data_IF_602218083514
#
_entry.id   IF_602218083514
#
_cell.length_a   1.000
_cell.length_b   1.000
_cell.length_c   1.000
_cell.angle_alpha   90.00
_cell.angle_beta   90.00
_cell.angle_gamma   90.00
#
_symmetry.space_group_name_H-M   'P 1'
#
loop_
_entity.id
_entity.type
_entity.pdbx_description
1 polymer ?
#
# COMPACT_ATOMS: atom_id res chain seq x y z
N UNK A 1 52.83 -28.59 35.34
CA UNK A 1 52.13 -29.34 34.37
C UNK A 1 50.67 -28.69 34.48
N UNK A 2 50.16 -28.20 32.93
CA UNK A 2 49.32 -27.20 32.68
C UNK A 2 48.50 -26.17 33.32
N UNK A 3 48.22 -25.07 32.97
CA UNK A 3 48.38 -24.65 31.51
C UNK A 3 46.76 -23.54 31.48
N UNK A 4 46.80 -22.73 30.83
CA UNK A 4 45.47 -21.78 31.33
C UNK A 4 45.99 -20.19 30.85
N UNK A 5 45.68 -19.87 29.65
CA UNK A 5 45.54 -18.83 29.05
C UNK A 5 44.47 -17.78 29.77
N UNK A 6 45.47 -16.40 30.21
CA UNK A 6 44.01 -15.53 30.01
C UNK A 6 44.02 -14.34 28.87
N UNK A 7 43.29 -14.50 27.98
CA UNK A 7 43.04 -13.77 27.12
C UNK A 7 42.72 -12.10 27.25
N UNK A 8 43.87 -11.66 27.20
CA UNK A 8 43.44 -10.22 26.76
C UNK A 8 42.13 -10.00 25.98
N UNK A 9 41.06 -10.01 26.80
CA UNK A 9 39.49 -9.95 25.88
C UNK A 9 38.52 -8.23 26.15
N UNK A 10 39.02 -7.86 25.12
CA UNK A 10 37.86 -6.36 25.67
C UNK A 10 36.69 -6.12 25.77
N UNK A 11 36.37 -6.93 26.27
CA UNK A 11 34.83 -8.06 26.35
C UNK A 11 33.87 -7.44 27.53
N UNK A 12 35.22 -6.90 28.60
CA UNK A 12 35.07 -6.46 29.87
C UNK A 12 33.23 -5.75 30.25
N UNK A 13 33.55 -4.20 29.31
CA UNK A 13 32.61 -3.79 29.56
C UNK A 13 31.24 -3.63 29.56
N UNK A 14 31.13 -5.06 28.71
CA UNK A 14 30.24 -5.23 28.27
C UNK A 14 28.59 -5.90 29.00
N UNK A 15 29.48 -7.14 29.64
CA UNK A 15 29.11 -7.99 30.61
C UNK A 15 28.75 -6.95 32.09
N UNK A 16 29.18 -5.96 32.02
CA UNK A 16 29.22 -5.57 33.51
C UNK A 16 28.03 -4.00 33.66
N UNK A 17 27.52 -3.65 31.90
CA UNK A 17 26.53 -2.71 31.91
C UNK A 17 25.38 -3.35 31.49
N UNK A 18 25.84 -4.93 31.11
CA UNK A 18 24.49 -5.95 31.40
C UNK A 18 23.71 -6.31 32.83
N UNK A 19 24.71 -6.26 33.63
CA UNK A 19 24.18 -6.63 35.03
C UNK A 19 23.79 -5.79 35.93
N UNK A 20 24.13 -3.98 35.22
CA UNK A 20 23.65 -3.13 35.64
C UNK A 20 22.17 -2.36 35.63
N UNK A 21 21.71 -2.74 33.55
CA UNK A 21 20.60 -2.69 33.43
C UNK A 21 19.39 -3.67 34.03
N UNK A 22 20.42 -4.72 34.66
CA UNK A 22 19.12 -5.38 35.43
C UNK A 22 18.63 -5.00 36.80
N UNK A 23 20.06 -4.68 37.49
CA UNK A 23 19.49 -3.86 38.77
C UNK A 23 18.51 -2.23 38.54
N UNK A 24 18.72 -2.04 37.31
CA UNK A 24 17.73 -0.72 36.76
C UNK A 24 16.12 -1.18 36.11
N UNK A 25 16.33 -2.74 36.06
CA UNK A 25 14.89 -2.93 35.40
C UNK A 25 14.60 -2.59 33.73
N UNK A 26 16.31 -2.16 33.03
CA UNK A 26 15.37 -1.99 31.59
C UNK A 26 15.15 -3.43 30.79
N UNK A 27 14.37 -3.48 30.08
CA UNK A 27 14.24 -4.59 29.48
C UNK A 27 16.05 -4.64 28.67
N UNK A 28 16.35 -6.07 28.25
CA UNK A 28 17.38 -6.38 27.47
C UNK A 28 16.97 -6.41 25.73
N UNK A 29 17.67 -5.32 24.89
CA UNK A 29 18.01 -5.70 23.70
C UNK A 29 18.06 -7.01 23.41
N UNK A 30 17.43 -8.25 23.19
CA UNK A 30 17.16 -9.66 22.83
C UNK A 30 18.52 -9.43 21.15
N UNK A 31 19.55 -8.88 21.49
CA UNK A 31 20.41 -9.76 19.95
C UNK A 31 20.19 -11.26 19.57
N UNK A 32 19.23 -11.60 19.40
CA UNK A 32 19.14 -12.95 18.70
C UNK A 32 19.67 -12.86 17.64
N UNK A 33 21.08 -13.73 17.21
CA UNK A 33 21.36 -13.46 15.44
C UNK A 33 20.01 -14.10 15.03
N UNK A 34 19.63 -13.47 14.21
CA UNK A 34 18.10 -13.94 13.75
C UNK A 34 18.91 -14.24 12.31
N UNK A 35 18.45 -15.69 11.86
CA UNK A 35 18.45 -16.73 10.42
C UNK A 35 17.69 -15.82 9.46
N UNK A 36 18.17 -15.76 7.90
CA UNK A 36 17.22 -14.76 7.36
C UNK A 36 15.77 -15.15 6.81
N UNK A 37 15.99 -16.49 7.06
CA UNK A 37 14.54 -17.05 6.54
C UNK A 37 13.64 -16.73 7.50
N UNK A 38 13.29 -16.54 8.90
CA UNK A 38 12.49 -15.94 9.80
C UNK A 38 11.61 -15.01 9.09
N UNK A 39 12.46 -13.92 8.99
CA UNK A 39 11.83 -12.62 8.56
C UNK A 39 10.34 -12.70 7.64
N UNK A 40 10.37 -13.67 6.38
CA UNK A 40 8.95 -14.00 5.57
C UNK A 40 8.23 -14.12 6.42
N UNK A 41 8.16 -15.49 6.76
CA UNK A 41 7.16 -16.13 7.97
C UNK A 41 6.26 -15.03 9.43
N UNK A 42 7.48 -14.42 9.80
CA UNK A 42 7.06 -13.51 10.52
C UNK A 42 6.86 -12.29 10.29
N UNK A 43 7.09 -11.50 8.60
CA UNK A 43 6.13 -10.86 8.15
C UNK A 43 4.69 -11.06 8.25
N UNK A 44 4.68 -12.62 7.03
CA UNK A 44 3.57 -13.05 7.03
C UNK A 44 2.10 -13.21 8.16
N UNK A 45 2.90 -13.91 9.43
CA UNK A 45 2.57 -13.84 11.10
C UNK A 45 2.14 -12.72 11.26
N UNK A 46 2.89 -11.72 11.23
CA UNK A 46 2.29 -10.12 12.07
C UNK A 46 1.51 -9.54 10.66
N UNK A 47 1.52 -9.56 9.65
CA UNK A 47 0.49 -9.39 8.66
C UNK A 47 -0.77 -9.99 9.22
N UNK A 48 -0.80 -11.22 9.82
CA UNK A 48 -2.03 -11.61 9.93
C UNK A 48 -2.71 -10.88 11.18
N UNK A 49 -1.60 -11.04 12.08
CA UNK A 49 -2.09 -10.97 13.83
C UNK A 49 -2.27 -9.70 13.61
N UNK A 50 -1.30 -8.09 13.10
CA UNK A 50 -1.74 -6.73 13.24
C UNK A 50 -3.37 -5.99 12.90
N UNK A 51 -4.23 -7.32 12.23
CA UNK A 51 -5.48 -7.03 12.16
C UNK A 51 -6.12 -6.39 13.20
N UNK A 52 -6.24 -6.82 14.43
CA UNK A 52 -6.75 -5.98 15.79
C UNK A 52 -6.94 -4.78 16.55
N UNK A 53 -5.51 -3.96 15.76
CA UNK A 53 -5.22 -2.70 16.49
C UNK A 53 -5.43 -1.65 15.58
N UNK A 54 -5.01 -0.56 16.19
CA UNK A 54 -4.75 0.77 15.84
C UNK A 54 -4.03 1.24 14.20
N UNK A 55 -3.51 -0.14 13.59
CA UNK A 55 -2.70 0.15 12.64
C UNK A 55 -3.23 -0.32 11.02
N UNK A 56 -5.18 -0.41 11.69
CA UNK A 56 -5.76 -1.42 10.46
C UNK A 56 -5.56 -0.31 8.65
N UNK A 57 -5.70 0.98 9.00
CA UNK A 57 -5.10 1.57 7.76
C UNK A 57 -4.30 0.71 7.03
N UNK A 58 -3.23 0.48 7.86
CA UNK A 58 -2.07 -0.02 6.92
C UNK A 58 -2.17 -1.38 6.12
N UNK A 59 -3.03 -1.95 6.80
CA UNK A 59 -3.57 -3.02 5.96
C UNK A 59 -4.56 -3.11 5.32
N UNK A 60 -5.24 -2.18 5.05
CA UNK A 60 -6.08 -1.93 3.83
C UNK A 60 -5.57 -1.43 2.86
N UNK A 61 -4.60 -0.13 3.28
CA UNK A 61 -3.56 0.28 2.25
C UNK A 61 -2.63 -0.58 1.14
N UNK A 62 -2.20 -1.91 1.92
CA UNK A 62 -1.53 -2.75 1.47
C UNK A 62 -2.36 -3.88 0.77
N UNK A 63 -3.68 -4.38 0.98
CA UNK A 63 -4.54 -4.74 0.76
C UNK A 63 -5.07 -4.35 -0.63
N UNK A 64 -5.05 -2.74 -1.16
CA UNK A 64 -5.30 -2.18 -2.01
C UNK A 64 -4.20 -1.85 -3.21
N UNK A 65 -3.54 -1.88 -2.39
CA UNK A 65 -2.19 -2.01 -3.30
C UNK A 65 -1.81 -3.57 -4.00
N UNK A 66 -1.96 -4.52 -3.13
CA UNK A 66 -1.71 -5.77 -3.91
C UNK A 66 -2.61 -5.86 -4.94
N UNK A 67 -4.68 -5.62 -4.74
CA UNK A 67 -5.68 -6.05 -5.62
C UNK A 67 -5.11 -5.20 -6.60
N UNK A 68 -4.85 -3.70 -7.00
CA UNK A 68 -4.56 -3.03 -7.97
C UNK A 68 -3.47 -3.48 -8.88
N UNK A 69 -2.46 -4.05 -7.73
CA UNK A 69 -1.45 -4.92 -8.80
C UNK A 69 -1.64 -5.87 -9.47
N UNK A 70 -2.35 -7.02 -8.63
CA UNK A 70 -2.79 -8.14 -8.96
C UNK A 70 -3.61 -7.51 -10.92
N UNK A 71 -4.60 -6.68 -10.52
CA UNK A 71 -5.86 -6.52 -11.55
C UNK A 71 -5.00 -5.87 -13.00
N UNK A 72 -3.85 -4.94 -12.52
CA UNK A 72 -2.60 -4.66 -13.76
C UNK A 72 -2.11 -5.95 -14.22
N UNK A 73 -1.42 -6.78 -13.37
CA UNK A 73 -0.59 -7.42 -14.01
C UNK A 73 -1.17 -8.46 -14.36
N UNK A 74 -2.57 -9.22 -13.86
CA UNK A 74 -2.95 -10.71 -14.71
C UNK A 74 -4.30 -10.59 -15.39
N UNK A 75 -4.70 -9.19 -15.40
CA UNK A 75 -5.56 -9.05 -16.08
C UNK A 75 -5.44 -9.38 -17.56
N UNK A 76 -6.47 -9.23 -18.65
CA UNK A 76 -6.37 -8.98 -20.24
C UNK A 76 -6.59 -7.33 -20.49
N UNK A 77 -6.85 -7.02 -19.60
CA UNK A 77 -7.59 -5.50 -19.16
C UNK A 77 -6.18 -4.81 -19.05
N UNK A 78 -4.98 -5.00 -18.53
CA UNK A 78 -3.84 -4.73 -18.21
C UNK A 78 -2.83 -4.19 -19.73
N UNK A 79 -3.10 -5.19 -20.55
CA UNK A 79 -2.32 -5.50 -21.98
C UNK A 79 -3.47 -4.74 -22.58
N UNK A 80 -4.67 -4.38 -22.48
CA UNK A 80 -5.33 -3.55 -23.80
C UNK A 80 -5.05 -2.55 -23.32
N UNK A 81 -5.07 -2.18 -22.00
CA UNK A 81 -4.84 -0.51 -21.96
C UNK A 81 -3.50 0.21 -22.19
N UNK A 82 -2.68 -0.76 -21.97
CA UNK A 82 -1.46 -0.13 -22.21
C UNK A 82 -1.40 -0.11 -24.36
N UNK A 83 -1.89 -1.23 -24.50
CA UNK A 83 -1.60 -0.97 -26.20
C UNK A 83 -2.84 0.20 -26.40
N UNK A 84 -4.37 0.83 -25.94
CA UNK A 84 -4.97 1.25 -25.96
C UNK A 84 -4.47 3.08 -25.98
N UNK A 85 -3.16 3.24 -25.07
CA UNK A 85 -2.23 4.42 -24.30
C UNK A 85 -1.66 4.93 -25.78
N UNK A 86 -1.33 3.72 -26.39
CA UNK A 86 -0.24 3.87 -27.29
C UNK A 86 -0.66 4.02 -29.22
N UNK A 87 -1.75 3.30 -29.19
CA UNK A 87 -3.04 3.65 -30.40
C UNK A 87 -3.72 2.55 -30.09
N UNK A 88 -5.14 3.96 -29.83
CA UNK A 88 -6.26 3.63 -29.55
C UNK A 88 -7.38 3.08 -31.14
N UNK A 89 -6.87 3.48 -31.90
CA UNK A 89 -7.18 3.87 -33.35
C UNK A 89 -7.31 2.13 -33.37
N UNK A 90 -5.52 1.83 -33.54
CA UNK A 90 -5.38 -0.23 -34.03
C UNK A 90 -6.15 -0.73 -33.33
N UNK A 91 -6.39 -0.70 -31.73
CA UNK A 91 -6.90 -1.43 -31.07
C UNK A 91 -8.44 -1.29 -31.35
N UNK A 92 -9.05 0.02 -31.67
CA UNK A 92 -10.56 0.03 -32.44
C UNK A 92 -10.59 -1.22 -33.60
N UNK A 93 -9.89 -1.23 -33.97
CA UNK A 93 -9.82 -1.95 -35.30
C UNK A 93 -9.64 -3.54 -35.28
N UNK A 94 -9.37 -3.84 -34.34
CA UNK A 94 -8.93 -5.19 -34.31
C UNK A 94 -10.21 -5.55 -33.65
N UNK A 95 -11.78 -4.97 -33.46
CA UNK A 95 -13.14 -5.35 -32.82
C UNK A 95 -13.11 -4.85 -31.19
N UNK A 96 -12.08 -4.09 -30.52
CA UNK A 96 -12.16 -3.79 -29.23
C UNK A 96 -12.60 -2.65 -29.01
N UNK A 97 -14.01 -2.49 -28.23
CA UNK A 97 -14.43 -1.42 -27.92
C UNK A 97 -13.48 -0.66 -26.36
N UNK A 98 -12.60 0.01 -27.40
CA UNK A 98 -11.72 0.59 -26.15
C UNK A 98 -12.60 1.41 -25.13
N UNK A 99 -13.20 2.02 -25.24
CA UNK A 99 -14.24 2.86 -24.11
C UNK A 99 -14.91 1.89 -23.29
N UNK A 100 -15.06 0.54 -23.75
CA UNK A 100 -15.95 -0.64 -22.57
C UNK A 100 -14.51 -0.50 -21.29
N UNK A 101 -13.48 -1.13 -22.15
CA UNK A 101 -12.44 -1.77 -21.23
C UNK A 101 -12.07 -0.07 -20.60
N UNK A 102 -12.04 1.24 -20.75
CA UNK A 102 -11.60 2.02 -20.38
C UNK A 102 -12.31 2.55 -18.80
N UNK A 103 -13.53 2.38 -19.04
CA UNK A 103 -14.64 2.69 -18.37
C UNK A 103 -15.00 1.55 -17.23
N UNK A 104 -14.55 0.58 -17.63
CA UNK A 104 -14.60 -0.77 -16.60
C UNK A 104 -13.48 -0.31 -15.65
N UNK A 105 -12.42 -0.20 -16.35
CA UNK A 105 -10.78 -0.01 -15.19
C UNK A 105 -11.37 1.48 -14.81
N UNK A 106 -11.80 2.44 -15.36
CA UNK A 106 -11.98 3.93 -14.20
C UNK A 106 -12.88 3.50 -13.42
N UNK A 107 -14.20 2.43 -13.35
CA UNK A 107 -15.30 2.36 -12.25
C UNK A 107 -14.54 1.46 -11.07
N UNK A 108 -13.66 0.47 -11.71
CA UNK A 108 -12.63 -0.38 -10.56
C UNK A 108 -11.89 0.59 -9.81
N UNK A 109 -11.06 1.67 -10.52
CA UNK A 109 -10.70 2.65 -10.05
C UNK A 109 -11.16 3.44 -8.38
N UNK A 110 -12.75 4.21 -9.12
CA UNK A 110 -13.17 4.82 -8.20
C UNK A 110 -14.08 3.71 -7.29
N UNK A 111 -13.98 2.82 -7.30
CA UNK A 111 -14.32 1.46 -6.15
C UNK A 111 -13.50 1.23 -5.60
N UNK A 112 -12.10 1.50 -5.83
CA UNK A 112 -10.87 1.16 -4.91
C UNK A 112 -10.63 2.70 -3.98
N UNK A 113 -10.60 3.95 -4.47
CA UNK A 113 -10.81 5.31 -4.21
C UNK A 113 -11.64 5.38 -3.00
N UNK A 114 -13.13 4.56 -3.70
CA UNK A 114 -14.30 5.00 -2.67
C UNK A 114 -13.80 3.94 -1.02
N UNK A 115 -13.38 2.94 -1.42
CA UNK A 115 -12.88 2.18 -0.34
C UNK A 115 -11.65 2.42 0.67
N UNK A 116 -11.19 3.32 -0.21
CA UNK A 116 -9.83 3.63 0.51
C UNK A 116 -10.45 5.08 1.34
N UNK A 117 -11.21 5.94 1.04
CA UNK A 117 -11.74 6.74 1.68
C UNK A 117 -12.81 6.61 3.02
N UNK A 118 -13.71 5.61 2.88
CA UNK A 118 -14.53 5.15 4.00
C UNK A 118 -13.51 4.58 4.85
N UNK A 119 -12.32 4.01 4.52
CA UNK A 119 -11.24 3.69 5.46
C UNK A 119 -10.45 5.19 6.23
N UNK A 120 -10.27 6.12 5.11
CA UNK A 120 -10.16 7.55 5.98
C UNK A 120 -10.96 8.09 7.31
N UNK A 121 -12.50 8.07 6.58
CA UNK A 121 -13.67 8.31 7.31
C UNK A 121 -13.50 8.63 8.81
N UNK A 122 -13.03 7.46 10.05
CA UNK A 122 -13.01 7.76 11.34
C UNK A 122 -11.92 8.22 11.62
N UNK A 123 -10.88 8.62 11.02
CA UNK A 123 -9.48 9.60 11.52
C UNK A 123 -10.00 11.43 10.80
N UNK A 124 -10.95 11.54 10.30
CA UNK A 124 -11.48 12.74 9.95
C UNK A 124 -12.07 13.56 11.65
N UNK A 125 -11.42 14.50 11.90
CA UNK A 125 -12.51 15.30 12.95
C UNK A 125 -13.59 16.09 12.18
N UNK A 126 -14.56 16.08 13.02
CA UNK A 126 -15.95 16.64 12.28
C UNK A 126 -16.25 18.38 12.71
N UNK A 127 -15.86 19.43 11.70
CA UNK A 127 -15.88 20.80 12.07
C UNK A 127 -17.16 20.80 11.08
N UNK A 128 -17.64 22.50 11.43
CA UNK A 128 -18.74 22.95 10.70
C UNK A 128 -18.69 22.82 9.36
N UNK A 129 -17.10 23.46 9.20
CA UNK A 129 -16.27 23.95 7.69
C UNK A 129 -16.13 22.80 6.62
N UNK A 130 -16.14 21.64 7.30
CA UNK A 130 -15.42 20.41 6.74
C UNK A 130 -16.07 20.08 5.28
N UNK A 131 -17.19 20.32 5.27
CA UNK A 131 -17.85 19.65 4.02
C UNK A 131 -17.21 21.05 2.42
N UNK A 132 -17.48 22.22 2.78
CA UNK A 132 -16.94 23.26 1.90
C UNK A 132 -15.65 22.67 1.46
N UNK A 133 -14.63 22.22 2.58
CA UNK A 133 -13.34 21.71 1.91
C UNK A 133 -13.32 20.34 0.98
N UNK A 134 -13.83 19.15 1.23
CA UNK A 134 -14.51 17.91 0.91
C UNK A 134 -15.51 18.52 -0.80
N UNK A 135 -16.17 19.17 -1.16
CA UNK A 135 -17.10 19.38 -1.48
C UNK A 135 -15.68 20.07 -3.07
N UNK A 136 -15.49 21.02 -2.57
CA UNK A 136 -13.79 21.76 -3.63
C UNK A 136 -13.31 20.87 -4.19
N UNK A 137 -12.56 19.51 -3.16
CA UNK A 137 -11.39 18.93 -3.99
C UNK A 137 -12.23 17.80 -4.60
N UNK A 138 -13.80 17.50 -4.29
CA UNK A 138 -14.38 16.39 -5.45
C UNK A 138 -14.45 17.02 -6.54
N UNK A 139 -14.80 18.62 -6.66
CA UNK A 139 -15.24 19.10 -8.01
C UNK A 139 -13.83 19.39 -8.56
N UNK A 140 -12.96 19.54 -7.92
CA UNK A 140 -11.34 19.27 -8.44
C UNK A 140 -11.19 18.43 -9.41
N UNK A 141 -11.15 17.07 -8.38
CA UNK A 141 -10.78 16.01 -8.86
C UNK A 141 -11.66 15.62 -10.41
N UNK A 142 -13.38 15.66 -10.33
CA UNK A 142 -14.29 15.70 -11.25
C UNK A 142 -13.51 16.54 -12.99
N UNK A 143 -13.03 17.60 -12.28
CA UNK A 143 -12.60 18.67 -13.35
C UNK A 143 -11.49 18.06 -14.08
N UNK A 144 -10.60 17.95 -13.34
CA UNK A 144 -9.14 17.26 -13.70
C UNK A 144 -9.46 15.84 -14.45
N UNK A 145 -10.31 14.81 -14.11
CA UNK A 145 -10.72 13.59 -14.44
C UNK A 145 -11.49 13.77 -16.02
N UNK A 146 -11.68 14.64 -16.61
CA UNK A 146 -12.28 14.92 -17.76
C UNK A 146 -13.89 15.17 -18.01
N UNK A 147 -14.36 15.96 -17.55
CA UNK A 147 -16.40 15.81 -17.36
C UNK A 147 -16.64 15.96 -19.16
N UNK A 148 -15.16 15.85 -19.92
CA UNK A 148 -15.60 15.89 -21.80
C UNK A 148 -15.50 14.76 -22.39
N UNK A 149 -15.89 13.69 -22.14
CA UNK A 149 -15.87 12.40 -22.96
C UNK A 149 -17.22 12.34 -23.18
N UNK A 150 -18.64 13.25 -23.41
CA UNK A 150 -19.30 12.91 -24.01
C UNK A 150 -19.98 13.92 -25.13
N UNK A 151 -19.63 14.74 -25.30
CA UNK A 151 -20.05 15.88 -26.45
C UNK A 151 -19.22 15.34 -28.05
N UNK A 152 -18.42 14.57 -28.12
CA UNK A 152 -18.00 14.41 -29.19
C UNK A 152 -18.05 12.71 -30.06
N UNK A 153 -18.93 12.30 -29.26
CA UNK A 153 -19.87 10.85 -29.87
C UNK A 153 -20.97 10.98 -30.77
N UNK A 154 -21.15 12.21 -31.54
CA UNK A 154 -22.48 12.12 -32.33
C UNK A 154 -22.41 13.03 -33.81
N UNK A 155 -20.96 12.58 -34.02
CA UNK A 155 -20.99 13.24 -35.57
C UNK A 155 -19.96 11.81 -35.95
N UNK A 156 -20.46 10.99 -36.04
CA UNK A 156 -20.68 10.09 -37.42
C UNK A 156 -22.06 10.14 -38.37
N UNK A 157 -22.39 11.24 -38.76
CA UNK A 157 -22.90 11.52 -40.55
C UNK A 157 -22.76 13.31 -40.39
#
# INVERSE_FOLDING_TARGET
>A
QRGGRRTRDGRTPFIAQEKLAAWFGMPQPHISRMPPQKIIHSFLLRFIQEAEGENYHIFVGILMAVVVWWILHRTRLGMIIRAGVEDREMVEALGINVQRVFTLVFVMGAALAALGGITAAPFLRIDPDMGLAFQLYAFIAVVIGGMGSYILFGRKE
#
